data_IF_374449207381
#
_entry.id   IF_374449207381
#
_cell.length_a   1.000
_cell.length_b   1.000
_cell.length_c   1.000
_cell.angle_alpha   90.00
_cell.angle_beta   90.00
_cell.angle_gamma   90.00
#
_symmetry.space_group_name_H-M   'P 1'
#
loop_
_entity.id
_entity.type
_entity.pdbx_description
1 polymer ?
#
# COMPACT_ATOMS: atom_id res chain seq x y z
N UNK A 1 0.74 9.91 -9.32
CA UNK A 1 0.18 10.16 -8.16
C UNK A 1 0.61 9.84 -6.94
N UNK A 2 0.44 10.59 -5.80
CA UNK A 2 1.41 10.17 -4.57
C UNK A 2 0.36 9.46 -3.55
N UNK A 3 0.68 8.41 -3.65
CA UNK A 3 0.09 7.18 -2.44
C UNK A 3 0.71 7.53 -1.63
N UNK A 4 0.11 7.23 -0.48
CA UNK A 4 0.69 7.10 1.05
C UNK A 4 1.28 5.98 1.82
N UNK A 5 1.33 5.14 0.51
CA UNK A 5 2.23 3.77 0.88
C UNK A 5 3.79 3.66 1.46
N UNK A 6 3.89 4.82 1.33
CA UNK A 6 5.81 5.30 1.66
C UNK A 6 5.34 5.40 3.45
N UNK A 7 4.48 6.23 3.18
CA UNK A 7 4.35 6.86 4.34
C UNK A 7 3.89 5.97 5.77
N UNK A 8 2.91 5.02 5.14
CA UNK A 8 2.26 4.06 6.03
C UNK A 8 3.73 3.25 6.40
N UNK A 9 4.59 2.59 5.93
CA UNK A 9 5.31 1.84 5.88
C UNK A 9 6.53 2.41 7.03
N UNK A 10 6.77 3.98 6.66
CA UNK A 10 7.63 4.19 7.84
C UNK A 10 6.74 4.39 8.86
N UNK A 11 5.42 4.56 9.14
CA UNK A 11 5.03 4.73 10.34
C UNK A 11 5.40 3.31 10.92
N UNK A 12 5.35 1.89 10.67
CA UNK A 12 6.06 0.82 10.67
C UNK A 12 6.84 0.45 11.33
N UNK A 13 7.88 1.69 10.91
CA UNK A 13 9.40 1.52 11.04
C UNK A 13 10.09 0.21 10.03
N UNK A 14 9.18 -0.33 8.95
CA UNK A 14 9.56 -1.04 8.11
C UNK A 14 10.55 -0.61 6.91
N UNK A 15 11.40 -1.02 6.17
CA UNK A 15 12.24 -0.97 5.18
C UNK A 15 11.80 -1.89 3.77
N UNK A 16 12.24 -1.18 2.29
CA UNK A 16 11.34 -1.17 1.51
C UNK A 16 11.52 -3.40 1.02
N UNK A 17 12.31 -3.59 1.53
CA UNK A 17 12.80 -5.15 1.21
C UNK A 17 11.56 -6.21 1.99
N UNK A 18 11.73 -5.47 3.37
CA UNK A 18 10.13 -6.00 3.69
C UNK A 18 8.99 -5.75 3.51
N UNK A 19 8.82 -4.96 2.61
CA UNK A 19 6.96 -4.79 2.11
C UNK A 19 7.02 -5.59 1.36
N UNK A 20 8.27 -5.66 0.00
CA UNK A 20 8.65 -6.51 -0.66
C UNK A 20 8.77 -7.69 -0.73
N UNK A 21 9.00 -8.26 0.38
CA UNK A 21 8.70 -9.80 0.46
C UNK A 21 7.39 -9.87 0.88
N UNK A 22 6.48 -9.16 1.26
CA UNK A 22 5.38 -9.12 2.03
C UNK A 22 4.51 -8.98 0.67
N UNK A 23 4.55 -9.09 -0.23
CA UNK A 23 4.04 -8.80 -1.88
C UNK A 23 4.62 -9.93 -2.30
N UNK A 24 5.24 -10.57 -1.90
CA UNK A 24 6.45 -11.58 -3.32
C UNK A 24 7.02 -10.74 -4.33
N UNK A 25 7.96 -9.77 -4.33
CA UNK A 25 8.20 -9.11 -4.87
C UNK A 25 9.68 -8.27 -5.15
N UNK A 26 10.73 -8.42 -5.81
CA UNK A 26 11.76 -7.41 -5.81
C UNK A 26 11.75 -6.51 -5.05
N UNK A 27 12.90 -5.85 -4.33
CA UNK A 27 13.02 -4.78 -3.61
C UNK A 27 12.78 -2.97 -4.85
N UNK A 28 13.55 -3.29 -5.79
CA UNK A 28 13.47 -2.96 -7.17
C UNK A 28 12.28 -2.24 -7.84
N UNK A 29 11.68 -3.49 -7.87
CA UNK A 29 9.99 -3.47 -8.50
C UNK A 29 9.04 -2.62 -7.47
N UNK A 30 9.06 -2.79 -5.80
CA UNK A 30 8.43 -2.32 -4.91
C UNK A 30 8.55 -0.45 -5.19
N UNK A 31 10.25 -0.21 -5.28
CA UNK A 31 10.66 0.70 -4.99
C UNK A 31 10.14 1.95 -6.24
N UNK A 32 9.91 1.24 -7.41
CA UNK A 32 9.03 2.21 -8.10
C UNK A 32 7.41 2.31 -8.01
N UNK A 33 7.05 1.83 -7.46
CA UNK A 33 5.52 1.94 -6.76
C UNK A 33 5.77 3.43 -5.64
N UNK A 34 6.78 3.23 -4.64
CA UNK A 34 6.59 4.45 -3.77
C UNK A 34 7.00 5.49 -4.85
N UNK A 35 7.82 5.94 -5.87
CA UNK A 35 8.17 6.63 -6.77
C UNK A 35 7.37 7.35 -7.24
N UNK A 36 6.95 6.41 -8.09
CA UNK A 36 5.49 6.99 -9.00
C UNK A 36 6.06 6.58 -10.39
N UNK A 37 7.10 5.74 -10.67
CA UNK A 37 7.88 5.69 -11.72
C UNK A 37 6.86 4.22 -12.86
N UNK A 38 6.36 3.26 -11.54
CA UNK A 38 5.26 2.30 -11.93
C UNK A 38 3.69 2.78 -11.48
N UNK A 39 2.83 2.28 -11.85
CA UNK A 39 1.49 2.25 -10.59
C UNK A 39 1.20 1.01 -10.34
N UNK A 40 0.70 0.90 -9.79
CA UNK A 40 0.85 -0.22 -8.43
C UNK A 40 -0.91 -1.25 -9.03
N UNK A 41 -0.55 -2.36 -9.39
CA UNK A 41 -1.87 -2.83 -9.96
C UNK A 41 -2.88 -3.23 -8.60
N UNK A 42 -4.05 -3.51 -9.04
CA UNK A 42 -5.46 -3.53 -7.83
C UNK A 42 -4.74 -4.08 -7.04
N UNK A 43 -4.66 -5.43 -6.87
CA UNK A 43 -3.98 -6.65 -6.71
C UNK A 43 -3.14 -6.31 -5.28
N UNK A 44 -1.94 -5.32 -5.89
CA UNK A 44 -1.17 -4.78 -4.95
C UNK A 44 -1.79 -4.07 -3.81
N UNK A 45 -2.51 -3.04 -4.68
CA UNK A 45 -3.63 -2.02 -3.76
C UNK A 45 -4.06 -2.54 -2.60
N UNK A 46 -4.63 -4.04 -2.63
CA UNK A 46 -5.72 -4.59 -1.73
C UNK A 46 -4.77 -5.50 -0.75
N UNK A 47 -3.09 -6.11 -1.30
CA UNK A 47 -2.44 -6.52 -0.22
C UNK A 47 -2.09 -5.77 0.42
N UNK A 48 -1.75 -4.17 0.04
CA UNK A 48 -1.22 -3.24 0.81
C UNK A 48 -2.71 -2.78 2.15
N UNK A 49 -3.78 -2.63 1.29
CA UNK A 49 -4.47 -2.20 2.29
C UNK A 49 -4.71 -3.44 3.49
N UNK A 50 -4.80 -4.50 2.95
CA UNK A 50 -4.84 -5.68 4.19
C UNK A 50 -3.54 -5.10 5.40
N UNK A 51 -2.19 -5.47 4.73
CA UNK A 51 -0.96 -5.11 5.02
C UNK A 51 -1.38 -4.29 6.43
N UNK A 52 -1.76 -2.51 6.09
CA UNK A 52 -1.77 -1.67 6.53
C UNK A 52 -3.10 -1.53 7.63
N UNK A 53 -4.28 -2.09 7.14
CA UNK A 53 -5.58 -2.53 7.59
C UNK A 53 -6.16 -1.19 7.49
N UNK A 54 -6.32 -0.27 6.14
CA UNK A 54 -6.77 0.48 6.00
C UNK A 54 -7.40 0.26 4.68
N UNK A 55 -7.80 1.20 4.02
CA UNK A 55 -8.95 1.21 2.93
C UNK A 55 -7.95 2.00 1.40
N UNK A 56 -8.01 0.90 0.58
CA UNK A 56 -7.17 1.08 -0.77
C UNK A 56 -7.67 3.30 -1.19
N UNK A 57 -8.76 3.14 -0.74
CA UNK A 57 -9.43 5.06 -0.63
C UNK A 57 -7.99 5.95 -0.44
N UNK A 58 -7.62 5.55 1.09
CA UNK A 58 -6.97 5.77 2.09
C UNK A 58 -5.75 6.15 1.42
N UNK A 59 -4.90 4.96 0.68
CA UNK A 59 -4.02 4.63 0.08
C UNK A 59 -3.59 5.97 -1.43
N UNK A 60 -4.69 5.64 -1.43
CA UNK A 60 -5.27 6.89 -2.92
C UNK A 60 -5.07 8.23 -2.28
N UNK A 61 -4.98 8.41 -1.29
CA UNK A 61 -5.49 9.87 -1.05
C UNK A 61 -7.24 10.35 -0.91
N UNK A 62 -7.88 9.34 -1.52
CA UNK A 62 -9.18 9.96 -1.46
C UNK A 62 -9.97 10.53 -0.41
N UNK A 63 -9.04 9.97 0.56
CA UNK A 63 -10.30 10.02 2.15
C UNK A 63 -8.80 9.82 2.92
N UNK A 64 -9.40 10.92 4.29
CA UNK A 64 -8.24 10.89 5.21
C UNK A 64 -8.70 9.77 6.47
N UNK A 65 -9.38 9.06 6.29
CA UNK A 65 -10.06 8.11 7.54
C UNK A 65 -9.61 6.90 7.07
N UNK A 66 -8.22 6.34 7.91
CA UNK A 66 -7.17 5.62 7.86
C UNK A 66 -7.90 3.87 8.36
N UNK A 67 -9.82 3.76 8.39
CA UNK A 67 -10.27 2.98 8.94
C UNK A 67 -9.84 2.13 7.90
N UNK A 68 -10.45 0.98 7.77
CA UNK A 68 -10.76 -0.45 6.95
C UNK A 68 -12.67 0.25 6.24
N UNK A 69 -12.66 -0.50 5.06
CA UNK A 69 -14.11 -0.22 4.74
C UNK A 69 -15.04 -1.83 5.42
N UNK A 70 -15.81 -1.85 5.96
CA UNK A 70 -16.98 -3.08 6.50
C UNK A 70 -16.56 -4.07 5.12
N UNK A 71 -16.20 -5.19 5.26
CA UNK A 71 -16.28 -6.02 4.71
C UNK A 71 -18.21 -6.14 3.42
N UNK A 72 -18.00 -6.72 2.61
CA UNK A 72 -19.44 -6.41 2.23
C UNK A 72 -20.35 -7.59 2.27
N UNK A 73 -21.59 -7.83 3.05
CA UNK A 73 -22.06 -8.84 3.45
C UNK A 73 -22.29 -9.89 2.07
N UNK A 74 -22.04 -11.46 2.62
CA UNK A 74 -22.27 -12.25 1.46
C UNK A 74 -23.51 -12.55 1.58
#
# INVERSE_FOLDING_TARGET
MNLRIRDLREDKDWNQTQVAEYLNMSQTGYSKYETGENDVPVSVLCALADLYQTSIDYLLGRTNNPEPYEPIPK
#
